data_IF_823143295078
#
_entry.id   IF_823143295078
#
_cell.length_a   1.000
_cell.length_b   1.000
_cell.length_c   1.000
_cell.angle_alpha   90.00
_cell.angle_beta   90.00
_cell.angle_gamma   90.00
#
_symmetry.space_group_name_H-M   'P 1'
#
loop_
_entity.id
_entity.type
_entity.pdbx_description
1 polymer ?
#
# COMPACT_ATOMS: atom_id res chain seq x y z
N UNK A 1 1.80 12.47 12.56
CA UNK A 1 0.22 12.47 12.29
C UNK A 1 0.02 13.45 13.82
N UNK A 2 0.56 13.46 14.36
CA UNK A 2 -0.28 14.56 15.15
C UNK A 2 -0.74 15.99 15.22
N UNK A 3 -1.68 16.29 15.08
CA UNK A 3 -2.30 17.31 14.47
C UNK A 3 -3.12 17.12 13.20
N UNK A 4 -3.25 15.73 12.52
CA UNK A 4 -3.82 15.81 10.82
C UNK A 4 -4.58 14.95 11.14
N UNK A 5 -4.94 13.80 12.11
CA UNK A 5 -5.95 13.18 12.47
C UNK A 5 -6.31 13.04 14.39
N UNK A 6 -7.31 13.00 14.87
CA UNK A 6 -7.98 12.76 15.94
C UNK A 6 -7.08 11.86 16.79
N UNK A 7 -6.92 11.85 18.17
CA UNK A 7 -6.10 10.84 18.88
C UNK A 7 -7.06 9.30 19.18
N UNK A 8 -8.38 9.57 18.79
CA UNK A 8 -9.43 8.52 18.67
C UNK A 8 -8.96 7.84 17.15
N UNK A 9 -9.22 8.78 15.99
CA UNK A 9 -8.98 8.02 14.77
C UNK A 9 -7.26 7.23 14.86
N UNK A 10 -5.88 7.83 15.26
CA UNK A 10 -5.07 7.07 16.41
C UNK A 10 -5.07 5.96 16.61
N UNK A 11 -6.16 6.04 17.38
CA UNK A 11 -6.04 4.71 18.36
C UNK A 11 -7.06 3.59 17.46
N UNK A 12 -7.85 3.95 16.79
CA UNK A 12 -8.45 3.11 15.82
C UNK A 12 -7.57 2.40 15.17
N UNK A 13 -6.19 3.09 14.72
CA UNK A 13 -5.23 2.38 13.65
C UNK A 13 -4.53 1.67 14.23
N UNK A 14 -4.40 2.19 15.45
CA UNK A 14 -3.10 1.15 16.03
C UNK A 14 -3.67 -0.17 16.90
N UNK A 15 -5.25 -0.18 17.33
CA UNK A 15 -5.81 -1.10 17.25
C UNK A 15 -6.02 -1.75 15.81
N UNK A 16 -6.27 -1.29 15.45
CA UNK A 16 -6.47 -2.36 14.04
C UNK A 16 -5.42 -3.23 13.25
N UNK A 17 -4.41 -2.12 13.43
CA UNK A 17 -2.86 -2.75 13.45
C UNK A 17 -2.43 -3.98 14.18
N UNK A 18 -2.99 -3.72 15.76
CA UNK A 18 -2.73 -4.69 16.48
C UNK A 18 -3.48 -6.36 16.04
N UNK A 19 -5.00 -5.80 15.97
CA UNK A 19 -5.61 -7.08 15.75
C UNK A 19 -5.23 -7.74 14.63
N UNK A 20 -4.85 -7.05 13.43
CA UNK A 20 -4.26 -7.68 12.19
C UNK A 20 -3.21 -8.56 12.57
N UNK A 21 -2.01 -7.86 13.06
CA UNK A 21 -0.74 -8.57 13.38
C UNK A 21 -0.74 -9.43 14.30
N UNK A 22 -2.08 -10.01 14.98
CA UNK A 22 -2.46 -10.87 16.47
C UNK A 22 -1.70 -10.44 17.57
N UNK A 23 -1.41 -8.98 17.47
CA UNK A 23 -0.63 -8.49 18.56
C UNK A 23 0.72 -7.99 18.24
N UNK A 24 1.01 -8.81 17.54
CA UNK A 24 2.77 -8.40 16.98
C UNK A 24 2.93 -6.78 17.32
N UNK A 25 2.52 -6.24 16.04
CA UNK A 25 2.50 -5.08 16.05
C UNK A 25 2.84 -3.80 17.29
N UNK A 26 2.09 -4.47 18.81
CA UNK A 26 2.56 -3.66 19.68
C UNK A 26 3.42 -3.96 20.69
N UNK A 27 3.94 -5.09 20.52
CA UNK A 27 5.44 -5.99 21.20
C UNK A 27 6.38 -4.97 20.44
N UNK A 28 6.43 -5.38 19.42
CA UNK A 28 7.53 -4.92 18.21
C UNK A 28 7.64 -2.90 18.48
N UNK A 29 6.58 -2.72 18.74
CA UNK A 29 6.47 -0.71 18.79
C UNK A 29 6.89 -0.54 19.97
N UNK A 30 7.97 0.60 20.03
CA UNK A 30 8.16 1.23 21.53
C UNK A 30 7.23 2.17 21.87
N UNK A 31 6.94 2.25 22.72
CA UNK A 31 6.21 3.64 23.21
C UNK A 31 7.19 4.52 24.28
N UNK A 32 7.50 5.45 23.76
CA UNK A 32 8.27 6.48 24.40
C UNK A 32 7.61 6.78 26.06
N UNK A 33 8.37 7.25 27.10
CA UNK A 33 8.24 7.50 28.71
C UNK A 33 6.95 8.49 28.50
N UNK A 34 7.03 9.70 27.56
CA UNK A 34 6.74 10.90 27.68
C UNK A 34 5.58 11.19 26.97
N UNK A 35 5.50 9.87 26.12
CA UNK A 35 4.46 9.94 24.70
C UNK A 35 3.37 8.69 25.11
N UNK A 36 2.13 8.47 25.09
CA UNK A 36 1.08 7.63 25.20
C UNK A 36 0.70 6.80 23.62
N UNK A 37 1.64 6.96 22.55
CA UNK A 37 1.67 6.35 21.30
C UNK A 37 3.09 6.18 21.05
N UNK A 38 2.99 4.88 20.07
CA UNK A 38 4.31 4.88 19.29
C UNK A 38 4.69 5.60 18.64
N UNK A 39 6.01 5.86 18.60
CA UNK A 39 6.76 7.09 17.43
C UNK A 39 6.22 5.74 16.25
N UNK A 40 6.61 5.18 15.68
CA UNK A 40 6.21 3.99 14.76
C UNK A 40 5.60 2.50 14.96
N UNK A 41 5.08 2.15 13.92
CA UNK A 41 4.03 1.05 13.88
C UNK A 41 5.31 0.44 13.58
N UNK A 42 5.83 -1.01 14.61
CA UNK A 42 6.55 -1.83 13.52
C UNK A 42 6.27 -3.24 13.43
N UNK A 43 5.68 -3.19 11.85
CA UNK A 43 5.23 -4.23 11.42
C UNK A 43 5.19 -3.50 9.96
N UNK A 44 5.03 -4.66 8.97
CA UNK A 44 5.60 -4.63 7.35
C UNK A 44 3.85 -4.60 6.98
N UNK A 45 3.45 -3.56 5.93
CA UNK A 45 2.14 -3.01 5.38
C UNK A 45 1.55 -3.85 5.14
N UNK A 46 1.60 -5.24 4.44
CA UNK A 46 0.94 -6.05 4.21
C UNK A 46 0.43 -6.85 5.58
N UNK A 47 1.03 -7.29 6.58
CA UNK A 47 0.45 -7.48 8.00
C UNK A 47 -0.26 -6.54 8.75
N UNK A 48 -0.27 -5.16 8.39
CA UNK A 48 -1.37 -3.82 8.88
C UNK A 48 -2.65 -4.26 7.89
N UNK A 49 -2.45 -4.20 6.94
CA UNK A 49 -3.62 -4.56 6.29
C UNK A 49 -4.37 -5.72 6.02
N UNK A 50 -3.94 -6.87 5.76
CA UNK A 50 -4.21 -7.80 6.56
C UNK A 50 -4.97 -8.77 4.92
N UNK A 51 -4.80 -7.76 3.80
CA UNK A 51 -5.99 -8.37 2.93
C UNK A 51 -4.89 -7.48 1.62
N UNK A 52 -4.81 -8.80 1.06
CA UNK A 52 -4.01 -8.42 -0.44
C UNK A 52 -4.51 -7.56 -1.65
N UNK A 53 -5.59 -6.96 -1.63
CA UNK A 53 -6.06 -6.26 -2.61
C UNK A 53 -6.10 -4.77 -1.59
N UNK A 54 -6.39 -5.08 -0.20
CA UNK A 54 -6.19 -3.66 0.49
C UNK A 54 -4.66 -2.87 0.21
N UNK A 55 -3.57 -4.32 0.30
CA UNK A 55 -1.96 -3.84 0.13
C UNK A 55 -2.04 -3.09 -1.37
N UNK A 56 -2.29 -3.90 -2.23
CA UNK A 56 -2.21 -3.28 -3.97
C UNK A 56 -2.95 -2.22 -3.96
N UNK A 57 -3.99 -2.02 -3.53
CA UNK A 57 -4.46 -0.50 -3.28
C UNK A 57 -4.16 0.43 -2.65
N UNK A 58 -3.37 0.30 -1.81
CA UNK A 58 -2.10 1.12 -0.95
C UNK A 58 -1.43 1.42 -1.34
N UNK A 59 -1.05 0.86 -2.45
CA UNK A 59 0.25 1.22 -3.41
C UNK A 59 -0.21 1.72 -4.57
N UNK A 60 -1.66 1.60 -5.27
CA UNK A 60 -1.82 2.10 -6.38
C UNK A 60 -1.90 3.72 -5.90
N UNK A 61 -2.50 4.12 -5.06
CA UNK A 61 -3.02 5.67 -4.13
C UNK A 61 -1.38 5.80 -3.88
N UNK A 62 -0.39 4.91 -3.61
CA UNK A 62 0.89 5.87 -3.32
C UNK A 62 1.64 5.94 -4.69
N UNK A 63 1.13 4.85 -5.87
CA UNK A 63 1.74 5.52 -7.34
C UNK A 63 0.80 6.31 -8.08
N UNK A 64 -0.52 6.93 -7.51
CA UNK A 64 -1.00 7.81 -7.90
C UNK A 64 -1.03 8.89 -7.42
N UNK A 65 -0.40 9.40 -6.08
CA UNK A 65 0.00 10.81 -5.44
C UNK A 65 1.21 11.41 -6.37
N UNK A 66 1.50 12.66 -5.85
CA UNK A 66 2.44 13.73 -6.73
C UNK A 66 3.75 13.04 -6.06
N UNK A 67 5.05 13.05 -6.89
CA UNK A 67 6.09 12.91 -6.04
C UNK A 67 7.02 11.73 -6.90
N UNK A 68 7.63 10.64 -5.91
CA UNK A 68 8.53 9.58 -6.61
C UNK A 68 8.28 8.47 -5.76
N UNK A 69 7.16 7.67 -6.22
CA UNK A 69 6.84 6.85 -5.37
C UNK A 69 8.23 5.55 -4.95
N UNK A 70 8.01 5.32 -3.26
CA UNK A 70 9.53 4.20 -2.93
C UNK A 70 9.14 3.04 -2.85
N UNK A 71 9.25 1.75 -3.33
CA UNK A 71 8.54 0.66 -2.42
C UNK A 71 9.77 -0.01 -1.53
N UNK A 72 9.73 -0.44 -0.48
CA UNK A 72 10.66 -1.25 -0.17
C UNK A 72 10.66 -2.54 -0.03
N UNK A 73 11.89 -3.28 -0.72
CA UNK A 73 11.37 -4.75 -1.11
C UNK A 73 10.61 -5.87 -0.01
N UNK A 74 10.53 -5.66 1.07
CA UNK A 74 9.94 -6.53 1.47
C UNK A 74 8.31 -6.45 1.17
N UNK A 75 8.00 -4.81 1.47
CA UNK A 75 6.55 -4.29 0.92
C UNK A 75 6.25 -4.71 -0.47
N UNK A 76 7.61 -4.49 -1.59
CA UNK A 76 7.08 -5.02 -2.63
C UNK A 76 6.94 -6.62 -2.59
N UNK A 77 7.31 -7.60 -2.05
CA UNK A 77 7.26 -9.36 -2.08
C UNK A 77 6.64 -9.44 -1.01
N UNK A 78 4.91 -7.93 -0.62
CA UNK A 78 4.39 -9.03 0.11
C UNK A 78 5.07 -9.67 0.94
N UNK A 79 5.99 -8.79 1.74
CA UNK A 79 6.27 -9.87 2.99
C UNK A 79 5.48 -9.23 4.26
N UNK A 80 5.32 -10.51 4.89
CA UNK A 80 4.59 -10.24 6.54
C UNK A 80 5.53 -10.21 7.50
N UNK A 81 4.99 -9.80 8.18
CA UNK A 81 5.99 -9.41 9.85
C UNK A 81 7.52 -10.78 10.01
N UNK A 82 8.22 -10.56 10.42
CA UNK A 82 9.05 -12.00 10.49
C UNK A 82 9.57 -11.76 12.00
N UNK A 83 8.76 -12.13 12.53
CA UNK A 83 8.60 -13.12 14.12
C UNK A 83 10.02 -13.44 14.30
N UNK A 84 10.31 -14.09 13.60
CA UNK A 84 11.77 -15.36 13.89
C UNK A 84 12.86 -14.42 13.76
N UNK A 85 12.93 -13.41 13.00
CA UNK A 85 14.03 -12.43 13.03
C UNK A 85 14.01 -11.67 14.48
N UNK A 86 12.54 -10.92 14.43
CA UNK A 86 12.27 -10.21 15.74
C UNK A 86 13.05 -11.00 16.99
N UNK A 87 12.31 -12.47 17.38
CA UNK A 87 12.85 -12.81 18.58
C UNK A 87 13.86 -12.79 18.78
N UNK A 88 14.57 -13.43 17.64
CA UNK A 88 16.14 -13.23 17.73
C UNK A 88 17.23 -11.91 18.36
N UNK A 89 16.59 -10.93 17.30
CA UNK A 89 17.30 -9.42 17.67
C UNK A 89 16.74 -8.56 18.69
N UNK A 90 15.37 -8.76 19.05
CA UNK A 90 14.81 -8.22 19.80
C UNK A 90 14.63 -6.72 19.80
N UNK A 91 15.08 -6.49 17.80
CA UNK A 91 14.88 -4.68 17.53
C UNK A 91 13.64 -4.96 16.83
N UNK A 92 12.88 -3.98 17.16
CA UNK A 92 11.66 -3.74 16.35
C UNK A 92 10.92 -3.53 15.10
N UNK A 93 12.26 -3.10 14.58
CA UNK A 93 12.18 -2.49 13.06
C UNK A 93 12.86 -3.31 12.60
N UNK A 94 13.01 -4.92 12.79
CA UNK A 94 13.71 -5.82 12.41
C UNK A 94 12.48 -6.95 12.11
N UNK A 95 11.45 -6.72 12.08
CA UNK A 95 9.88 -7.36 12.55
C UNK A 95 9.42 -7.17 10.52
N UNK A 96 10.13 -5.61 10.11
CA UNK A 96 9.97 -5.65 8.01
C UNK A 96 11.37 -5.73 7.67
N UNK A 97 11.98 -6.70 8.35
CA UNK A 97 13.52 -6.70 7.12
C UNK A 97 13.64 -7.96 7.13
N UNK A 98 12.93 -8.76 6.72
CA UNK A 98 12.99 -10.26 6.39
C UNK A 98 14.42 -9.99 5.11
N UNK A 99 15.09 -11.11 5.12
CA UNK A 99 16.20 -11.86 4.87
C UNK A 99 15.78 -12.48 4.04
N UNK A 100 15.57 -12.63 2.70
CA UNK A 100 14.65 -13.60 1.61
C UNK A 100 16.18 -14.49 1.18
N UNK A 101 16.01 -15.29 0.82
CA UNK A 101 17.16 -16.41 0.06
C UNK A 101 16.55 -16.11 -1.67
N UNK A 102 17.61 -16.52 -2.68
CA UNK A 102 17.45 -16.51 -4.30
C UNK A 102 15.80 -17.65 -4.28
N UNK A 103 15.32 -18.51 -3.79
CA UNK A 103 14.33 -18.74 -3.86
C UNK A 103 13.41 -18.42 -3.79
N UNK A 104 12.90 -17.90 -2.43
CA UNK A 104 12.37 -16.88 -1.92
C UNK A 104 11.80 -15.94 -2.47
N UNK A 105 12.78 -15.21 -2.93
CA UNK A 105 12.99 -14.11 -3.80
C UNK A 105 12.04 -14.35 -5.65
N UNK A 106 12.66 -15.80 -6.07
CA UNK A 106 12.00 -16.11 -7.64
C UNK A 106 10.90 -16.93 -6.76
N UNK A 107 10.00 -17.58 -5.75
CA UNK A 107 8.58 -17.48 -5.28
C UNK A 107 7.88 -15.99 -5.34
N UNK A 108 8.45 -15.32 -4.28
CA UNK A 108 7.47 -14.15 -4.80
C UNK A 108 7.38 -12.98 -5.62
N UNK A 109 8.38 -12.97 -6.65
CA UNK A 109 8.32 -12.28 -7.59
C UNK A 109 7.15 -12.88 -8.70
N UNK A 110 6.95 -14.53 -8.56
CA UNK A 110 5.74 -14.84 -9.46
C UNK A 110 4.21 -15.05 -8.39
N UNK A 111 4.50 -14.43 -7.05
CA UNK A 111 2.90 -14.28 -6.25
C UNK A 111 2.16 -12.99 -7.38
N UNK A 112 0.90 -12.81 -7.30
CA UNK A 112 -0.13 -12.34 -8.03
C UNK A 112 0.03 -10.82 -7.70
N UNK A 113 0.70 -10.55 -6.39
CA UNK A 113 0.63 -9.35 -5.09
C UNK A 113 1.96 -8.92 -5.97
N UNK A 114 3.15 -9.34 -6.46
CA UNK A 114 4.12 -8.51 -6.69
C UNK A 114 3.84 -8.30 -7.93
N UNK A 115 3.95 -9.28 -8.89
CA UNK A 115 3.25 -8.93 -10.45
C UNK A 115 1.89 -7.52 -10.80
N UNK A 116 0.96 -7.45 -9.80
CA UNK A 116 0.21 -6.08 -9.81
C UNK A 116 0.96 -4.95 -9.16
N UNK A 117 1.53 -5.35 -8.35
CA UNK A 117 2.78 -3.92 -7.83
C UNK A 117 3.60 -3.91 -9.26
N UNK A 118 4.44 -4.78 -9.44
CA UNK A 118 5.26 -4.57 -10.61
C UNK A 118 4.61 -3.68 -11.71
N UNK A 119 3.35 -4.20 -12.56
CA UNK A 119 2.30 -3.35 -13.30
C UNK A 119 2.23 -1.96 -13.05
N UNK A 120 2.17 -2.08 -11.30
CA UNK A 120 1.24 -0.49 -10.94
C UNK A 120 2.72 0.49 -11.54
N UNK A 121 4.35 -0.29 -10.85
CA UNK A 121 5.59 0.70 -10.88
C UNK A 121 5.48 0.97 -12.57
N UNK A 122 4.81 0.34 -13.96
CA UNK A 122 5.44 0.20 -15.52
C UNK A 122 4.29 0.99 -15.35
N UNK A 123 2.73 0.75 -15.47
CA UNK A 123 1.97 2.32 -15.31
C UNK A 123 2.82 3.79 -14.70
N UNK A 124 3.29 3.84 -13.78
CA UNK A 124 3.97 4.95 -13.33
C UNK A 124 4.90 6.01 -14.59
N UNK A 125 5.14 5.07 -15.62
CA UNK A 125 6.28 5.39 -16.36
C UNK A 125 5.32 6.09 -17.80
N UNK A 126 4.18 6.02 -17.90
CA UNK A 126 2.90 6.35 -18.34
C UNK A 126 2.73 7.97 -18.19
N UNK A 127 2.79 8.57 -20.05
CA UNK A 127 3.03 9.87 -20.19
C UNK A 127 1.73 10.74 -19.37
N UNK A 128 0.48 10.00 -19.16
CA UNK A 128 -0.29 10.89 -18.05
C UNK A 128 0.24 11.60 -16.94
N UNK A 129 1.12 11.26 -16.39
CA UNK A 129 1.90 11.55 -14.78
C UNK A 129 2.79 12.62 -15.36
N UNK A 130 3.12 13.36 -16.34
CA UNK A 130 3.75 14.29 -16.84
C UNK A 130 3.14 15.55 -16.83
N UNK A 131 1.78 14.98 -16.93
CA UNK A 131 0.51 16.38 -16.83
C UNK A 131 0.11 17.33 -15.44
N UNK A 132 -1.09 16.87 -15.26
CA UNK A 132 -2.07 17.33 -14.19
C UNK A 132 -2.94 16.90 -13.34
N UNK A 133 -1.96 16.82 -12.01
CA UNK A 133 -2.84 16.01 -10.88
C UNK A 133 -3.95 16.13 -10.77
N UNK A 134 -4.96 15.97 -10.42
CA UNK A 134 -6.27 16.40 -9.33
C UNK A 134 -6.69 14.85 -8.81
N UNK A 135 -7.55 15.54 -7.44
CA UNK A 135 -8.49 14.46 -6.51
C UNK A 135 -9.31 15.28 -6.55
N UNK A 136 -10.57 14.04 -6.03
CA UNK A 136 -12.11 14.31 -5.69
C UNK A 136 -12.59 13.39 -4.46
N UNK A 137 -12.98 13.74 -3.51
CA UNK A 137 -13.10 12.93 -2.70
C UNK A 137 -14.88 12.39 -2.98
N UNK A 138 -15.81 11.65 -3.12
CA UNK A 138 -16.94 11.82 -3.66
C UNK A 138 -17.88 11.21 -2.80
N UNK A 139 -17.56 10.96 -1.35
CA UNK A 139 -18.08 10.00 -0.64
C UNK A 139 -17.20 9.73 0.44
N UNK A 140 -17.56 9.27 2.06
CA UNK A 140 -17.06 9.40 2.93
C UNK A 140 -15.79 8.03 3.04
N UNK A 141 -16.34 7.24 1.82
CA UNK A 141 -15.52 6.13 1.53
C UNK A 141 -15.08 5.63 -0.17
N UNK A 142 -15.53 6.97 -1.02
CA UNK A 142 -15.16 6.98 -2.20
C UNK A 142 -14.50 8.04 -2.12
N UNK A 143 -13.04 7.73 -3.16
CA UNK A 143 -11.98 8.77 -3.61
C UNK A 143 -12.10 8.36 -5.09
N UNK A 144 -11.51 9.24 -6.08
CA UNK A 144 -10.77 9.51 -7.50
C UNK A 144 -9.57 10.06 -7.07
N UNK A 145 -8.55 9.80 -7.80
CA UNK A 145 -7.39 10.02 -8.10
C UNK A 145 -7.18 10.71 -9.58
N UNK A 146 -6.86 11.25 -10.03
CA UNK A 146 -6.81 11.50 -11.57
C UNK A 146 -5.47 11.89 -11.98
N UNK A 147 -5.07 11.86 -13.07
CA UNK A 147 -3.52 12.61 -13.90
C UNK A 147 -4.62 12.52 -15.29
N UNK A 148 -3.95 13.78 -15.68
CA UNK A 148 -4.16 14.41 -16.68
C UNK A 148 -3.13 15.00 -17.84
N UNK A 149 -2.62 14.28 -18.86
CA UNK A 149 -1.49 14.72 -19.75
C UNK A 149 -2.57 15.10 -21.08
N UNK A 150 -1.36 15.28 -22.13
CA UNK A 150 -2.03 16.56 -23.10
C UNK A 150 -2.84 15.38 -24.26
N UNK A 151 -2.82 14.07 -24.38
CA UNK A 151 -3.47 13.08 -24.86
C UNK A 151 -3.90 12.00 -23.95
N UNK A 152 -3.70 11.48 -23.15
CA UNK A 152 -3.78 10.61 -22.15
C UNK A 152 -4.56 11.03 -20.85
N UNK A 153 -5.16 10.18 -20.00
CA UNK A 153 -5.67 10.76 -18.86
C UNK A 153 -5.58 8.72 -17.88
N UNK A 154 -5.17 9.01 -16.81
CA UNK A 154 -5.36 7.86 -16.07
C UNK A 154 -6.11 8.56 -14.87
N UNK A 155 -7.18 7.38 -14.35
CA UNK A 155 -8.00 7.37 -12.90
C UNK A 155 -7.72 6.53 -12.33
N UNK A 156 -7.54 6.55 -11.30
CA UNK A 156 -7.92 5.55 -10.05
C UNK A 156 -9.40 5.94 -8.90
N UNK A 157 -10.00 5.10 -9.35
CA UNK A 157 -11.03 5.07 -8.40
C UNK A 157 -11.37 4.41 -7.37
N UNK A 158 -11.49 4.23 -6.11
CA UNK A 158 -11.96 3.37 -4.92
C UNK A 158 -13.10 3.54 -4.17
N UNK A 159 -13.53 2.31 -3.37
CA UNK A 159 -13.93 2.47 -2.68
C UNK A 159 -14.09 1.79 -1.42
N UNK A 160 -14.09 2.27 0.09
CA UNK A 160 -13.17 1.58 1.47
C UNK A 160 -14.47 0.89 2.68
N UNK A 161 -15.94 1.17 1.45
CA UNK A 161 -16.71 0.78 2.24
C UNK A 161 -17.19 -1.01 2.67
N UNK A 162 -16.56 -1.43 1.61
CA UNK A 162 -16.59 -2.72 1.91
C UNK A 162 -15.48 -4.12 2.98
N UNK A 163 -15.70 -4.83 3.46
CA UNK A 163 -14.82 -5.89 4.31
C UNK A 163 -13.18 -5.81 3.00
N UNK A 164 -13.62 -5.96 2.42
CA UNK A 164 -12.39 -5.93 1.13
C UNK A 164 -12.32 -4.43 0.55
N UNK A 165 -11.49 -3.67 0.08
CA UNK A 165 -11.82 -2.94 -0.83
C UNK A 165 -12.22 -2.73 -2.38
N UNK A 166 -12.64 -1.97 -3.14
CA UNK A 166 -12.60 -1.85 -4.61
C UNK A 166 -12.04 -0.51 -5.07
N UNK A 167 -11.49 -1.26 -6.16
CA UNK A 167 -11.00 -0.38 -7.24
C UNK A 167 -10.88 -0.38 -8.45
N UNK A 168 -10.75 0.58 -9.58
CA UNK A 168 -10.62 0.40 -10.64
C UNK A 168 -9.60 1.50 -11.41
N UNK A 169 -8.45 1.25 -11.96
CA UNK A 169 -7.51 2.18 -12.56
C UNK A 169 -8.46 2.32 -13.81
N UNK A 170 -8.46 3.19 -14.41
CA UNK A 170 -9.11 3.40 -15.92
C UNK A 170 -7.79 4.45 -16.48
N UNK A 171 -7.65 3.61 -17.60
CA UNK A 171 -6.57 4.19 -18.85
C UNK A 171 -7.04 4.97 -20.05
N UNK A 172 -6.37 6.07 -20.82
CA UNK A 172 -7.22 6.65 -22.03
C UNK A 172 -5.83 6.84 -22.28
N UNK A 173 -5.71 7.20 -23.81
CA UNK A 173 -4.92 7.08 -24.53
C UNK A 173 -5.67 7.83 -25.75
N UNK A 174 -5.61 8.87 -26.68
CA UNK A 174 -6.43 9.53 -27.69
C UNK A 174 -7.87 8.85 -27.31
N UNK A 175 -8.71 7.80 -28.16
CA UNK A 175 -9.87 7.81 -28.48
C UNK A 175 -10.02 6.34 -27.77
N UNK A 176 -8.47 5.68 -27.55
CA UNK A 176 -8.78 4.10 -26.76
C UNK A 176 -8.92 4.11 -24.92
N UNK A 177 -9.80 3.79 -24.87
CA UNK A 177 -9.73 3.32 -23.07
C UNK A 177 -10.22 1.78 -22.27
N UNK A 178 -9.27 1.86 -21.72
CA UNK A 178 -9.68 0.68 -21.01
C UNK A 178 -9.68 0.67 -19.44
N UNK A 179 -10.34 -0.45 -18.92
CA UNK A 179 -10.44 -0.43 -17.10
C UNK A 179 -9.20 -1.73 -16.34
N UNK A 180 -8.82 -1.54 -15.44
CA UNK A 180 -7.92 -2.89 -14.69
C UNK A 180 -8.98 -2.80 -13.23
N UNK A 181 -9.49 -3.73 -12.91
CA UNK A 181 -10.19 -4.02 -11.64
C UNK A 181 -9.39 -5.04 -10.84
N UNK A 182 -8.80 -5.51 -11.02
CA UNK A 182 -8.57 -7.19 -10.21
C UNK A 182 -6.59 -6.67 -10.27
N UNK A 183 -5.91 -7.16 -9.68
CA UNK A 183 -4.77 -7.98 -9.29
C UNK A 183 -3.84 -8.59 -10.45
N UNK A 184 -4.76 -9.62 -11.04
CA UNK A 184 -4.32 -10.08 -12.36
C UNK A 184 -4.10 -9.61 -13.42
N UNK A 185 -5.30 -7.66 -13.90
CA UNK A 185 -5.29 -7.46 -14.64
C UNK A 185 -4.35 -6.27 -14.44
N UNK A 186 -3.51 -5.97 -13.37
CA UNK A 186 -2.54 -4.96 -13.26
C UNK A 186 -1.28 -5.92 -13.06
N UNK A 187 -1.48 -7.16 -13.40
CA UNK A 187 -0.06 -7.90 -13.62
C UNK A 187 0.26 -7.65 -15.42
N UNK A 188 -0.85 -7.67 -15.75
CA UNK A 188 -0.92 -7.90 -17.33
C UNK A 188 -0.23 -6.15 -18.01
N UNK A 189 -0.06 -5.13 -17.34
CA UNK A 189 0.16 -3.97 -17.74
C UNK A 189 2.14 -3.70 -18.12
#
# INVERSE_FOLDING_TARGET
AAGLISDAEMANILQQAEINTGGHSKIASVIPQWFNLPHQINATLPSILGDDTAHVLARAVQFFLPGEPQVYYVGLFNGKDDQDFFAKTKQGRDVNRHHYSPAEIDEAIASPVTQAILGLARLRTHAAFDGTFNWKQLTDSTMELQWTGKDSKLKLWFDLSGSTPAFSIKITDGTSSRSLTSLSELATI
#
